data_IF_020415826341
#
_entry.id   IF_020415826341
#
_cell.length_a   1.000
_cell.length_b   1.000
_cell.length_c   1.000
_cell.angle_alpha   90.00
_cell.angle_beta   90.00
_cell.angle_gamma   90.00
#
_symmetry.space_group_name_H-M   'P 1'
#
loop_
_entity.id
_entity.type
_entity.pdbx_description
1 polymer ?
#
# COMPACT_ATOMS: atom_id res chain seq x y z
N UNK A 1 29.62 -17.19 22.72
CA UNK A 1 29.59 -17.12 21.35
C UNK A 1 31.04 -17.48 20.25
N UNK A 2 30.68 -18.19 19.47
CA UNK A 2 31.81 -18.97 18.76
C UNK A 2 32.22 -17.43 17.85
N UNK A 3 33.49 -17.19 18.20
CA UNK A 3 34.38 -16.60 17.74
C UNK A 3 34.96 -17.52 16.45
N UNK A 4 34.85 -17.37 15.27
CA UNK A 4 35.49 -18.36 14.27
C UNK A 4 34.97 -18.10 12.67
N UNK A 5 34.58 -16.71 12.72
CA UNK A 5 34.20 -16.83 11.13
C UNK A 5 34.84 -15.18 11.32
N UNK A 6 36.07 -15.28 10.92
CA UNK A 6 36.72 -14.14 10.67
C UNK A 6 36.64 -14.03 8.50
N UNK A 7 35.77 -13.33 8.83
CA UNK A 7 34.99 -12.39 7.02
C UNK A 7 35.94 -11.35 7.42
N UNK A 8 36.36 -11.16 6.03
CA UNK A 8 37.46 -9.85 6.06
C UNK A 8 36.32 -8.31 5.57
N UNK A 9 36.35 -7.79 7.04
CA UNK A 9 35.36 -6.57 7.23
C UNK A 9 35.70 -5.35 7.03
N UNK A 10 34.70 -5.06 5.48
CA UNK A 10 35.12 -4.38 4.47
C UNK A 10 34.24 -2.96 5.22
N UNK A 11 34.79 -2.31 6.01
CA UNK A 11 34.64 -0.69 6.81
C UNK A 11 33.51 -0.14 6.00
N UNK A 12 33.32 -0.16 4.63
CA UNK A 12 32.44 0.79 3.58
C UNK A 12 30.91 -0.14 3.75
N UNK A 13 31.17 -1.45 3.67
CA UNK A 13 30.14 -1.96 3.47
C UNK A 13 29.34 -2.79 5.27
N UNK A 14 30.06 -2.25 6.14
CA UNK A 14 29.41 -2.34 7.28
C UNK A 14 28.84 -1.13 7.40
N UNK A 15 29.23 -0.04 7.56
CA UNK A 15 28.70 1.40 7.48
C UNK A 15 27.54 1.43 6.45
N UNK A 16 27.37 1.09 4.95
CA UNK A 16 26.40 0.79 4.18
C UNK A 16 25.34 -0.26 4.54
N UNK A 17 25.49 -1.49 5.55
CA UNK A 17 24.73 -1.67 5.84
C UNK A 17 23.72 -1.14 7.04
N UNK A 18 24.65 -0.92 8.33
CA UNK A 18 24.07 -0.49 9.22
C UNK A 18 23.57 1.20 8.88
N UNK A 19 23.84 1.79 7.83
CA UNK A 19 22.34 3.09 7.06
C UNK A 19 21.43 2.62 6.77
N UNK A 20 21.18 1.45 5.78
CA UNK A 20 20.25 0.52 5.89
C UNK A 20 18.98 0.23 6.30
N UNK A 21 19.94 -0.63 7.57
CA UNK A 21 19.25 -0.81 8.94
C UNK A 21 18.52 0.55 10.05
N UNK A 22 19.25 1.06 9.95
CA UNK A 22 18.92 2.01 10.35
C UNK A 22 17.84 3.10 9.98
N UNK A 23 17.16 3.24 8.63
CA UNK A 23 16.93 4.05 7.89
C UNK A 23 15.47 4.60 8.79
N UNK A 24 14.98 4.03 9.62
CA UNK A 24 14.13 4.91 10.31
C UNK A 24 14.42 5.89 10.94
N UNK A 25 15.74 5.81 11.36
CA UNK A 25 15.90 7.06 12.27
C UNK A 25 16.10 8.90 11.37
N UNK A 26 16.53 8.30 9.95
CA UNK A 26 17.12 9.31 9.38
C UNK A 26 15.50 9.92 8.29
N UNK A 27 14.81 9.12 8.50
CA UNK A 27 13.50 9.29 7.77
C UNK A 27 12.67 10.54 8.30
N UNK A 28 12.36 11.66 7.08
CA UNK A 28 11.81 12.72 7.21
C UNK A 28 10.47 12.78 6.75
N UNK A 29 9.50 13.85 7.26
CA UNK A 29 8.09 13.89 6.27
C UNK A 29 8.89 14.97 5.57
N UNK A 30 8.35 15.29 4.71
CA UNK A 30 8.89 16.14 3.34
C UNK A 30 7.68 15.89 2.38
N UNK A 31 7.57 16.97 1.81
CA UNK A 31 6.70 16.79 0.26
C UNK A 31 6.99 15.89 -0.50
N UNK A 32 8.39 15.88 -0.68
CA UNK A 32 8.61 14.59 -1.62
C UNK A 32 8.32 13.32 -1.01
N UNK A 33 8.39 12.83 0.18
CA UNK A 33 8.38 11.25 0.42
C UNK A 33 6.76 11.26 1.27
N UNK A 34 6.11 12.36 1.52
CA UNK A 34 4.88 11.98 1.70
C UNK A 34 4.43 11.90 -0.11
N UNK A 35 4.90 12.47 -1.43
CA UNK A 35 4.26 12.32 -2.94
C UNK A 35 4.62 10.79 -3.13
N UNK A 36 6.03 10.24 -2.78
CA UNK A 36 6.07 8.80 -2.99
C UNK A 36 5.48 7.69 -2.32
N UNK A 37 5.02 8.18 -0.86
CA UNK A 37 4.34 7.33 0.29
C UNK A 37 2.95 7.47 -0.56
N UNK A 38 2.44 8.06 -0.98
CA UNK A 38 0.80 8.41 -1.64
C UNK A 38 0.63 7.78 -3.12
N UNK A 39 1.85 8.29 -3.61
CA UNK A 39 2.17 7.50 -5.07
C UNK A 39 1.88 6.06 -5.02
N UNK A 40 2.94 5.66 -4.25
CA UNK A 40 2.83 3.83 -4.44
C UNK A 40 2.47 3.09 -3.16
N UNK A 41 2.10 3.64 -2.15
CA UNK A 41 1.27 3.13 -1.30
C UNK A 41 -0.44 3.64 -1.05
N UNK A 42 -1.13 4.08 -1.80
CA UNK A 42 -2.35 4.46 -2.19
C UNK A 42 -2.33 4.37 -3.67
N UNK A 43 -2.01 5.27 -4.19
CA UNK A 43 -2.33 5.53 -5.30
C UNK A 43 -2.30 4.23 -6.62
N UNK A 44 -1.03 3.63 -6.53
CA UNK A 44 -0.57 2.39 -7.67
C UNK A 44 -1.53 1.45 -7.12
N UNK A 45 -1.58 1.05 -5.93
CA UNK A 45 -2.88 -0.06 -5.49
C UNK A 45 -3.80 0.06 -5.51
N UNK A 46 -4.77 1.09 -5.84
CA UNK A 46 -5.99 1.56 -5.86
C UNK A 46 -6.29 1.27 -7.74
N UNK A 47 -5.23 2.12 -8.73
CA UNK A 47 -4.94 2.05 -10.29
C UNK A 47 -5.16 0.04 -10.02
N UNK A 48 -4.23 -0.56 -9.70
CA UNK A 48 -4.16 -1.68 -10.38
C UNK A 48 -5.24 -2.39 -9.94
N UNK A 49 -5.99 -1.96 -9.11
CA UNK A 49 -6.98 -2.97 -8.58
C UNK A 49 -8.23 -2.65 -9.58
N UNK A 50 -8.57 -1.59 -9.59
CA UNK A 50 -9.53 -0.62 -10.90
C UNK A 50 -9.34 -1.42 -12.12
N UNK A 51 -8.31 -1.67 -12.15
CA UNK A 51 -8.05 -1.76 -14.21
C UNK A 51 -7.66 -3.51 -13.90
N UNK A 52 -7.95 -4.21 -12.27
CA UNK A 52 -7.93 -5.64 -12.55
C UNK A 52 -9.60 -6.01 -12.64
N UNK A 53 -10.39 -5.51 -11.65
CA UNK A 53 -11.83 -5.62 -11.85
C UNK A 53 -12.73 -5.33 -13.01
N UNK A 54 -12.23 -4.00 -14.03
CA UNK A 54 -12.46 -3.58 -15.08
C UNK A 54 -11.92 -4.57 -16.13
N UNK A 55 -11.03 -5.54 -16.55
CA UNK A 55 -10.29 -6.62 -17.04
C UNK A 55 -11.21 -7.90 -16.80
N UNK A 56 -12.22 -8.02 -15.43
CA UNK A 56 -12.84 -8.92 -15.37
C UNK A 56 -14.20 -8.71 -15.70
N UNK A 57 -14.97 -7.44 -15.13
CA UNK A 57 -15.97 -7.01 -15.81
C UNK A 57 -15.86 -7.16 -17.44
N UNK A 58 -14.96 -6.74 -18.28
CA UNK A 58 -15.28 -7.51 -19.60
C UNK A 58 -15.26 -8.25 -20.05
N UNK A 59 -14.36 -9.19 -19.38
CA UNK A 59 -14.70 -10.14 -19.95
C UNK A 59 -16.10 -11.18 -19.23
N UNK A 60 -16.37 -10.63 -18.27
CA UNK A 60 -17.74 -11.36 -17.77
C UNK A 60 -18.89 -10.90 -18.50
N UNK A 61 -18.96 -9.62 -19.34
CA UNK A 61 -19.69 -9.12 -20.35
C UNK A 61 -19.43 -9.99 -21.97
N UNK A 62 -18.44 -10.34 -22.63
CA UNK A 62 -18.17 -10.79 -23.25
C UNK A 62 -18.48 -12.13 -23.34
N UNK A 63 -18.54 -13.13 -22.26
CA UNK A 63 -19.05 -14.44 -21.38
C UNK A 63 -20.56 -14.73 -21.47
N UNK A 64 -21.39 -13.10 -21.33
CA UNK A 64 -22.95 -13.08 -20.89
C UNK A 64 -23.52 -13.36 -19.67
N UNK A 65 -21.87 -13.21 -18.99
CA UNK A 65 -22.23 -14.14 -17.41
C UNK A 65 -22.31 -12.43 -16.32
N UNK A 66 -23.22 -12.16 -15.62
CA UNK A 66 -23.61 -11.02 -14.60
C UNK A 66 -22.25 -10.54 -14.12
N UNK A 67 -22.23 -9.31 -13.56
CA UNK A 67 -21.22 -8.97 -13.24
C UNK A 67 -20.82 -9.23 -11.52
N UNK A 68 -19.80 -9.60 -11.29
CA UNK A 68 -19.46 -10.21 -9.99
C UNK A 68 -18.90 -8.84 -8.83
N UNK A 69 -19.21 -9.16 -8.41
CA UNK A 69 -19.02 -7.94 -6.89
C UNK A 69 -17.99 -7.93 -6.33
N UNK A 70 -16.92 -6.65 -6.91
CA UNK A 70 -15.73 -6.57 -6.19
C UNK A 70 -15.48 -5.62 -5.19
N UNK A 71 -14.62 -5.59 -3.92
CA UNK A 71 -14.83 -4.80 -2.63
C UNK A 71 -13.89 -3.52 -3.21
N UNK A 72 -14.92 -2.84 -3.61
CA UNK A 72 -14.54 -1.59 -4.17
C UNK A 72 -14.49 -0.62 -2.94
N UNK A 73 -13.13 -0.11 -2.96
CA UNK A 73 -12.64 0.75 -1.37
C UNK A 73 -13.51 2.07 -1.29
N UNK A 74 -14.29 2.70 -2.50
CA UNK A 74 -15.44 3.52 -2.72
C UNK A 74 -16.54 3.11 -1.87
N UNK A 75 -17.20 1.96 -2.15
CA UNK A 75 -18.52 0.88 -1.97
C UNK A 75 -17.83 1.30 -0.31
N UNK A 76 -17.15 0.59 0.17
CA UNK A 76 -16.81 0.39 1.92
C UNK A 76 -16.68 2.02 2.18
N UNK A 77 -16.53 3.42 1.48
CA UNK A 77 -16.28 4.85 2.25
C UNK A 77 -17.54 5.41 2.12
N UNK A 78 -18.39 4.65 1.47
CA UNK A 78 -19.99 4.72 1.25
C UNK A 78 -20.91 4.67 2.09
N UNK A 79 -20.26 3.15 2.36
CA UNK A 79 -21.10 2.62 3.45
C UNK A 79 -20.65 3.22 4.81
N UNK A 80 -19.72 3.11 5.20
CA UNK A 80 -18.82 3.79 6.33
C UNK A 80 -19.71 5.17 6.49
N UNK A 81 -19.47 6.56 5.57
CA UNK A 81 -19.88 7.56 5.38
C UNK A 81 -21.93 7.46 5.72
N UNK A 82 -22.46 6.12 5.32
CA UNK A 82 -23.72 6.03 5.66
C UNK A 82 -24.34 5.63 7.49
N UNK A 83 -22.92 5.23 7.52
CA UNK A 83 -23.31 4.61 9.21
C UNK A 83 -22.80 5.39 10.04
N UNK A 84 -21.97 6.68 9.54
CA UNK A 84 -21.19 7.61 10.96
C UNK A 84 -22.18 9.14 10.75
N UNK A 85 -23.13 8.63 9.47
CA UNK A 85 -24.54 9.73 9.08
C UNK A 85 -25.39 9.37 10.12
N UNK A 86 -25.43 8.06 10.10
CA UNK A 86 -26.57 7.11 11.12
C UNK A 86 -26.47 7.46 12.50
N UNK A 87 -25.38 7.41 12.93
CA UNK A 87 -24.72 7.61 14.52
C UNK A 87 -25.36 8.77 14.74
N UNK A 88 -25.00 10.38 14.38
CA UNK A 88 -25.23 11.42 14.32
C UNK A 88 -27.14 12.16 14.35
N UNK A 89 -27.68 11.68 13.75
CA UNK A 89 -29.15 11.32 14.18
C UNK A 89 -29.80 10.85 15.07
N UNK A 90 -29.03 10.13 15.99
CA UNK A 90 -29.61 9.35 17.37
C UNK A 90 -29.04 9.91 18.27
N UNK A 91 -28.79 11.29 18.28
CA UNK A 91 -28.30 12.12 19.55
C UNK A 91 -28.81 13.46 19.43
#
# INVERSE_FOLDING_TARGET
MGGGMEVHKNKWIEEWNAGRENLEFNFRWTRRSLAVVGLFGLAVPILVYKGIVREFHMQDEDAGRPYRKFLCLFEVLKNLHHSWAASFILF
#
